data_IF_792042876421
#
_entry.id   IF_792042876421
#
_cell.length_a   1.000
_cell.length_b   1.000
_cell.length_c   1.000
_cell.angle_alpha   90.00
_cell.angle_beta   90.00
_cell.angle_gamma   90.00
#
_symmetry.space_group_name_H-M   'P 1'
#
loop_
_entity.id
_entity.type
_entity.pdbx_description
1 polymer ?
#
# COMPACT_ATOMS: atom_id res chain seq x y z
N UNK A 1 2.46 -54.71 19.91
CA UNK A 1 1.30 -55.50 19.86
C UNK A 1 0.15 -54.70 20.35
N UNK A 2 -0.82 -54.09 20.15
CA UNK A 2 -2.14 -54.27 20.75
C UNK A 2 -3.07 -53.05 19.51
N UNK A 3 -3.99 -54.03 19.09
CA UNK A 3 -4.91 -53.53 17.93
C UNK A 3 -6.30 -53.72 18.91
N UNK A 4 -7.21 -52.71 18.95
CA UNK A 4 -8.46 -53.18 19.58
C UNK A 4 -9.42 -52.28 18.61
N UNK A 5 -10.53 -53.18 17.76
CA UNK A 5 -11.66 -52.67 17.20
C UNK A 5 -12.92 -52.31 18.04
N UNK A 6 -14.00 -51.78 18.24
CA UNK A 6 -15.00 -51.91 17.88
C UNK A 6 -15.97 -50.67 17.53
N UNK A 7 -17.48 -50.93 17.10
CA UNK A 7 -18.26 -51.00 16.17
C UNK A 7 -19.56 -50.45 16.03
N UNK A 8 -19.64 -49.48 15.06
CA UNK A 8 -21.35 -49.79 15.34
C UNK A 8 -22.31 -49.16 15.77
N UNK A 9 -23.57 -48.37 15.37
CA UNK A 9 -24.48 -48.56 14.22
C UNK A 9 -25.58 -47.40 13.95
N UNK A 10 -26.05 -47.14 12.86
CA UNK A 10 -26.80 -46.19 12.37
C UNK A 10 -28.19 -46.42 12.40
N UNK A 11 -28.79 -45.05 12.07
CA UNK A 11 -30.28 -44.96 11.98
C UNK A 11 -30.75 -43.59 10.87
N UNK A 12 -31.21 -43.86 10.07
CA UNK A 12 -31.57 -42.70 9.04
C UNK A 12 -32.61 -42.58 9.49
N UNK A 13 -33.57 -41.68 8.57
CA UNK A 13 -34.66 -41.11 8.04
C UNK A 13 -34.40 -39.93 7.28
N UNK A 14 -35.15 -39.28 6.25
CA UNK A 14 -35.56 -38.27 4.93
C UNK A 14 -36.63 -37.63 5.71
N UNK A 15 -36.60 -36.57 5.44
CA UNK A 15 -37.58 -35.71 5.08
C UNK A 15 -37.50 -34.19 4.44
N UNK A 16 -37.72 -34.70 2.93
CA UNK A 16 -38.46 -33.70 1.90
C UNK A 16 -39.32 -33.26 2.20
N UNK A 17 -39.51 -31.12 2.42
CA UNK A 17 -40.72 -30.58 2.44
C UNK A 17 -39.96 -29.34 1.13
N UNK A 18 -40.65 -29.86 -0.17
CA UNK A 18 -40.79 -28.58 -1.17
C UNK A 18 -41.64 -27.75 -0.85
N UNK A 19 -41.80 -26.41 -0.84
CA UNK A 19 -42.88 -25.78 -1.06
C UNK A 19 -42.28 -24.14 -1.25
N UNK A 20 -42.44 -23.74 -2.80
CA UNK A 20 -42.81 -22.41 -3.35
C UNK A 20 -44.12 -22.57 -3.48
N UNK A 21 -45.05 -21.01 -3.47
CA UNK A 21 -45.22 -20.49 -4.66
C UNK A 21 -45.49 -18.98 -4.73
N UNK A 22 -45.04 -18.46 -5.46
CA UNK A 22 -46.03 -17.30 -7.00
C UNK A 22 -46.45 -16.00 -6.16
N UNK A 23 -45.72 -14.73 -6.61
CA UNK A 23 -45.80 -13.73 -7.37
C UNK A 23 -46.95 -12.86 -7.04
N UNK A 24 -46.95 -11.76 -6.95
CA UNK A 24 -47.93 -10.81 -7.40
C UNK A 24 -47.92 -9.36 -7.08
N UNK A 25 -48.39 -8.82 -7.94
CA UNK A 25 -47.94 -7.00 -8.21
C UNK A 25 -49.17 -6.33 -8.10
N UNK A 26 -48.65 -4.72 -7.59
CA UNK A 26 -49.32 -3.79 -8.08
C UNK A 26 -48.53 -2.23 -8.18
N UNK A 27 -49.14 -2.00 -8.80
CA UNK A 27 -48.08 -0.48 -9.27
C UNK A 27 -49.71 0.74 -8.82
N UNK A 28 -49.33 2.01 -8.93
CA UNK A 28 -50.43 3.28 -9.17
C UNK A 28 -50.17 3.73 -7.53
N UNK A 29 -50.10 5.48 -8.01
CA UNK A 29 -50.03 6.59 -8.70
C UNK A 29 -50.35 7.73 -8.05
N UNK A 30 -49.58 8.70 -8.26
CA UNK A 30 -49.89 10.34 -7.73
C UNK A 30 -51.17 11.08 -6.82
N UNK A 31 -50.48 11.96 -6.64
CA UNK A 31 -51.00 13.50 -6.46
C UNK A 31 -50.49 14.25 -5.69
N UNK A 32 -49.48 15.33 -5.45
CA UNK A 32 -49.47 16.39 -5.59
C UNK A 32 -50.18 17.62 -4.66
N UNK A 33 -49.56 18.38 -4.40
CA UNK A 33 -49.53 20.30 -4.16
C UNK A 33 -48.66 21.02 -3.62
N UNK A 34 -47.40 21.53 -3.93
CA UNK A 34 -47.16 22.79 -4.46
C UNK A 34 -47.12 23.63 -3.08
N UNK A 35 -46.51 25.15 -3.21
CA UNK A 35 -45.57 25.67 -4.06
C UNK A 35 -45.16 27.05 -2.91
N UNK A 36 -43.80 27.23 -3.55
CA UNK A 36 -43.29 28.90 -3.49
C UNK A 36 -41.53 28.92 -3.69
N UNK A 37 -41.76 29.37 -4.69
CA UNK A 37 -40.03 30.38 -5.67
C UNK A 37 -40.17 31.71 -5.35
N UNK A 38 -38.63 31.94 -4.81
CA UNK A 38 -37.67 32.52 -5.25
C UNK A 38 -36.27 32.94 -4.63
N UNK A 39 -35.70 33.36 -5.94
CA UNK A 39 -34.27 34.12 -5.99
C UNK A 39 -33.72 34.89 -5.20
N UNK A 40 -32.81 34.77 -4.85
CA UNK A 40 -31.55 35.61 -4.77
C UNK A 40 -30.02 35.23 -4.62
N UNK A 41 -29.35 35.42 -5.49
CA UNK A 41 -28.19 35.25 -6.16
C UNK A 41 -27.27 36.56 -5.18
N UNK A 42 -26.62 36.06 -4.28
CA UNK A 42 -25.18 36.64 -3.80
C UNK A 42 -24.77 36.02 -2.94
N UNK A 43 -23.93 34.91 -2.99
CA UNK A 43 -23.19 34.61 -2.50
C UNK A 43 -21.61 34.02 -2.62
N UNK A 44 -20.77 35.28 -3.14
CA UNK A 44 -19.63 35.19 -2.74
C UNK A 44 -18.45 34.36 -3.55
N UNK A 45 -17.83 34.61 -4.64
CA UNK A 45 -17.45 33.45 -5.18
C UNK A 45 -16.24 33.29 -3.61
N UNK A 46 -15.85 31.77 -3.59
CA UNK A 46 -15.16 31.52 -2.75
C UNK A 46 -13.61 31.41 -3.14
N UNK A 47 -13.14 32.56 -3.20
CA UNK A 47 -11.70 32.16 -3.85
C UNK A 47 -10.68 30.79 -3.81
N UNK A 48 -10.66 30.71 -4.96
CA UNK A 48 -9.99 28.67 -5.10
C UNK A 48 -8.92 29.25 -4.84
N UNK A 49 -8.41 28.68 -3.13
CA UNK A 49 -6.91 28.24 -3.33
C UNK A 49 -7.29 27.14 -3.95
N UNK A 50 -6.43 27.12 -4.81
CA UNK A 50 -6.03 25.94 -5.81
C UNK A 50 -4.59 25.49 -4.89
N UNK A 51 -4.55 24.69 -3.74
CA UNK A 51 -3.45 24.20 -2.66
C UNK A 51 -3.24 23.08 -4.25
N UNK A 52 -1.91 23.29 -5.01
CA UNK A 52 -1.75 22.27 -6.16
C UNK A 52 -0.53 21.75 -5.18
N UNK A 53 -1.27 20.57 -4.05
CA UNK A 53 -0.53 20.10 -3.18
C UNK A 53 -1.08 19.17 -2.50
N UNK A 54 -0.31 18.07 -1.61
CA UNK A 54 -1.03 16.56 -1.23
C UNK A 54 -0.89 16.67 0.14
N UNK A 55 -0.84 15.77 0.52
CA UNK A 55 -0.66 15.67 2.60
C UNK A 55 0.14 14.28 2.24
N UNK A 56 1.11 14.60 3.48
CA UNK A 56 1.89 13.54 3.37
C UNK A 56 2.12 13.03 5.27
N UNK A 57 2.13 11.54 5.76
CA UNK A 57 2.05 12.09 7.29
C UNK A 57 3.83 11.76 7.77
N UNK A 58 4.47 12.70 8.39
CA UNK A 58 5.29 12.76 9.21
C UNK A 58 5.61 11.86 9.85
N UNK A 59 6.67 11.56 10.56
CA UNK A 59 7.45 10.29 11.08
C UNK A 59 6.73 10.37 12.80
N UNK A 60 6.41 11.75 13.23
CA UNK A 60 5.86 12.25 14.95
C UNK A 60 4.24 11.63 14.51
N UNK A 61 3.63 11.37 13.03
CA UNK A 61 2.08 10.99 13.24
C UNK A 61 1.51 11.95 12.23
N UNK A 62 2.32 13.60 12.66
CA UNK A 62 1.54 14.47 12.13
C UNK A 62 1.47 14.83 10.42
N UNK A 63 0.47 15.21 9.87
CA UNK A 63 0.24 15.65 8.97
C UNK A 63 0.85 16.74 8.11
N UNK A 64 1.23 16.95 6.89
CA UNK A 64 2.02 18.19 6.44
C UNK A 64 1.38 18.10 5.15
N UNK A 65 0.80 19.17 4.74
CA UNK A 65 1.04 19.94 3.35
C UNK A 65 1.94 19.80 2.36
N UNK A 66 2.42 19.65 1.45
CA UNK A 66 3.53 19.39 0.83
C UNK A 66 2.98 20.02 -0.64
N UNK A 67 3.25 20.98 -1.62
CA UNK A 67 3.57 21.56 -2.85
C UNK A 67 4.12 20.37 -3.43
N UNK A 68 3.17 20.16 -4.79
CA UNK A 68 3.43 19.37 -5.75
C UNK A 68 4.39 19.84 -6.61
N UNK A 69 5.51 19.46 -6.83
CA UNK A 69 6.01 19.77 -7.90
C UNK A 69 6.27 19.83 -9.47
N UNK A 70 6.28 20.24 -10.17
CA UNK A 70 5.93 20.84 -11.23
C UNK A 70 6.24 19.48 -12.32
N UNK A 71 7.07 18.52 -12.22
CA UNK A 71 7.12 17.20 -12.55
C UNK A 71 6.08 15.53 -11.70
N UNK A 72 5.00 16.35 -10.49
CA UNK A 72 4.64 15.40 -9.88
C UNK A 72 3.47 15.13 -10.36
N UNK A 73 1.97 14.39 -10.01
CA UNK A 73 1.41 14.59 -10.58
C UNK A 73 0.50 13.16 -9.59
N UNK A 74 -0.32 13.90 -8.64
CA UNK A 74 -1.45 13.25 -8.01
C UNK A 74 -2.31 12.10 -8.68
N UNK A 75 -1.93 10.90 -8.61
CA UNK A 75 -2.63 9.50 -9.13
C UNK A 75 -3.14 8.27 -8.16
N UNK A 76 -4.18 7.73 -8.82
CA UNK A 76 -5.02 6.81 -8.26
C UNK A 76 -3.79 5.44 -8.40
N UNK A 77 -4.02 4.63 -7.43
CA UNK A 77 -3.17 3.23 -7.60
C UNK A 77 -3.50 2.76 -8.47
N UNK A 78 -4.56 2.42 -9.09
CA UNK A 78 -4.52 1.63 -10.20
C UNK A 78 -3.99 2.17 -11.12
N UNK A 79 -3.50 3.08 -11.33
CA UNK A 79 -2.87 3.85 -12.56
C UNK A 79 -1.16 3.63 -12.31
N UNK A 80 -0.72 3.09 -11.34
CA UNK A 80 0.53 2.34 -11.16
C UNK A 80 0.44 1.06 -12.07
N UNK A 81 1.93 1.09 -12.55
CA UNK A 81 2.07 -0.28 -12.96
C UNK A 81 1.71 -1.45 -12.17
N UNK A 82 1.42 -2.75 -12.70
CA UNK A 82 0.54 -3.85 -12.21
C UNK A 82 1.41 -4.44 -11.02
N UNK A 83 2.93 -4.42 -11.40
CA UNK A 83 4.11 -5.34 -10.80
C UNK A 83 3.90 -4.07 -9.49
N UNK A 84 4.14 -2.63 -9.37
CA UNK A 84 3.78 -1.84 -7.96
C UNK A 84 2.55 -2.24 -7.26
N UNK A 85 1.39 -2.53 -7.98
CA UNK A 85 0.37 -2.65 -7.23
C UNK A 85 0.29 -4.26 -6.59
N UNK A 86 0.96 -5.32 -7.34
CA UNK A 86 1.26 -6.50 -6.66
C UNK A 86 2.07 -6.48 -5.40
N UNK A 87 3.28 -5.80 -5.54
CA UNK A 87 4.45 -5.97 -4.90
C UNK A 87 3.52 -4.99 -3.14
N UNK A 88 2.36 -3.99 -3.06
CA UNK A 88 2.52 -3.61 -2.21
C UNK A 88 1.28 -4.57 -1.34
N UNK A 89 0.19 -4.71 -2.38
CA UNK A 89 -0.50 -6.04 -1.57
C UNK A 89 -0.10 -6.99 -1.22
N UNK A 90 1.11 -7.59 -1.75
CA UNK A 90 1.70 -8.74 -1.25
C UNK A 90 2.76 -8.38 0.22
N UNK A 91 3.04 -7.53 0.10
CA UNK A 91 3.97 -7.43 1.25
C UNK A 91 3.57 -6.62 2.45
N UNK A 92 2.50 -4.93 1.84
CA UNK A 92 1.84 -4.37 2.68
C UNK A 92 0.68 -4.20 3.20
N UNK A 93 -0.21 -5.59 2.58
CA UNK A 93 -1.44 -5.46 2.85
C UNK A 93 -1.97 -5.03 4.24
N UNK A 94 -1.61 -4.98 4.84
CA UNK A 94 -1.97 -4.73 6.53
C UNK A 94 -2.11 -2.79 6.64
N UNK A 95 -1.47 -2.29 5.24
CA UNK A 95 -1.57 -1.05 5.51
C UNK A 95 -2.41 -0.27 4.11
N UNK A 96 -3.38 0.65 4.08
CA UNK A 96 -3.49 1.18 2.88
C UNK A 96 -3.26 2.36 2.45
N UNK A 97 -3.09 2.59 1.31
CA UNK A 97 -2.40 3.50 0.51
C UNK A 97 -3.03 5.26 1.14
N UNK A 98 -1.59 5.85 1.45
CA UNK A 98 -2.09 7.40 1.75
C UNK A 98 -2.42 8.06 0.60
N UNK A 99 -1.12 8.11 -0.13
CA UNK A 99 -1.14 9.04 -1.39
C UNK A 99 -0.11 8.08 -2.47
N UNK A 100 -0.59 8.27 -3.66
CA UNK A 100 -0.01 8.18 -4.81
C UNK A 100 0.40 8.95 -5.80
N UNK A 101 1.68 9.21 -5.96
CA UNK A 101 2.23 10.49 -7.12
C UNK A 101 2.75 9.48 -8.18
N UNK A 102 2.74 10.35 -9.52
CA UNK A 102 3.53 9.81 -10.14
C UNK A 102 4.57 11.10 -10.79
N UNK A 103 5.98 10.72 -11.08
CA UNK A 103 7.21 11.94 -11.19
C UNK A 103 7.49 10.83 -12.37
N UNK A 104 7.34 12.30 -13.41
CA UNK A 104 8.06 12.41 -14.58
C UNK A 104 8.99 13.30 -15.01
N UNK A 105 10.31 13.28 -14.10
CA UNK A 105 11.60 13.95 -14.22
C UNK A 105 12.02 13.58 -16.22
N UNK A 106 13.17 14.48 -16.43
CA UNK A 106 13.84 13.97 -17.51
C UNK A 106 14.81 12.98 -17.99
N UNK A 107 15.26 12.37 -16.49
CA UNK A 107 15.72 11.21 -16.76
C UNK A 107 15.31 9.72 -16.24
N UNK A 108 14.14 9.87 -15.89
CA UNK A 108 13.15 8.89 -15.34
C UNK A 108 11.58 9.17 -14.58
N UNK A 109 10.68 7.94 -15.16
CA UNK A 109 9.44 7.96 -14.74
C UNK A 109 9.72 7.04 -13.21
N UNK A 110 8.98 7.56 -12.39
CA UNK A 110 8.39 6.88 -10.92
C UNK A 110 7.42 7.41 -10.59
N UNK A 111 6.77 5.97 -9.42
CA UNK A 111 5.60 5.84 -8.93
C UNK A 111 6.16 6.12 -7.35
N UNK A 112 5.46 6.97 -6.80
CA UNK A 112 5.78 7.15 -5.26
C UNK A 112 4.51 7.08 -4.80
N UNK A 113 4.92 6.37 -3.24
CA UNK A 113 3.52 6.17 -2.89
C UNK A 113 3.94 5.94 -0.80
N UNK A 114 2.88 7.03 0.13
CA UNK A 114 3.32 6.43 0.89
C UNK A 114 1.48 5.80 1.93
N UNK A 115 1.77 5.03 2.30
CA UNK A 115 1.27 3.95 3.09
C UNK A 115 0.51 4.48 4.79
N UNK A 116 -0.78 4.52 5.39
CA UNK A 116 -1.16 4.84 6.53
C UNK A 116 -0.51 4.69 7.29
N UNK A 117 0.41 3.55 7.43
CA UNK A 117 1.65 3.17 8.02
C UNK A 117 2.91 4.25 8.63
N UNK A 118 3.08 5.19 7.33
CA UNK A 118 3.67 6.26 7.11
C UNK A 118 5.17 5.53 6.31
N UNK A 119 4.83 4.07 5.63
CA UNK A 119 5.58 3.53 4.55
C UNK A 119 5.99 3.87 3.47
N UNK A 120 7.07 4.68 2.79
CA UNK A 120 7.48 5.15 1.77
C UNK A 120 7.65 4.27 0.77
N UNK A 121 7.61 3.99 -0.28
CA UNK A 121 8.06 2.86 -1.43
C UNK A 121 7.93 4.21 -3.11
N UNK A 122 9.00 4.22 -3.27
CA UNK A 122 9.46 4.07 -4.66
C UNK A 122 9.56 3.41 -5.48
N UNK A 123 8.84 3.26 -7.18
CA UNK A 123 8.99 2.52 -8.13
C UNK A 123 9.15 2.59 -9.39
N UNK A 124 9.80 2.26 -10.04
CA UNK A 124 10.64 2.24 -11.40
C UNK A 124 9.32 2.61 -12.40
N UNK A 125 9.49 2.87 -13.84
CA UNK A 125 8.31 2.84 -14.73
C UNK A 125 7.90 1.51 -15.26
N UNK A 126 8.25 0.24 -14.48
CA UNK A 126 7.47 -1.17 -14.84
C UNK A 126 7.45 -1.32 -13.73
N UNK A 127 7.29 -0.79 -12.92
CA UNK A 127 6.61 -0.85 -11.09
C UNK A 127 7.59 -2.00 -10.30
N UNK A 128 8.83 -2.01 -10.59
CA UNK A 128 9.64 -2.63 -9.65
C UNK A 128 10.02 -1.35 -8.80
N UNK A 129 10.28 -2.11 -7.49
CA UNK A 129 10.61 -1.27 -6.34
C UNK A 129 11.94 -0.73 -6.28
N UNK A 130 12.37 0.44 -5.86
CA UNK A 130 13.57 0.88 -5.82
C UNK A 130 14.13 1.47 -4.37
N UNK A 131 12.85 2.29 -3.96
CA UNK A 131 13.29 2.02 -2.31
C UNK A 131 12.01 1.94 -1.50
N UNK A 132 12.53 1.29 -0.28
CA UNK A 132 11.22 0.79 0.91
C UNK A 132 11.96 1.47 1.90
N UNK A 133 11.21 3.01 2.70
CA UNK A 133 11.89 3.15 3.88
C UNK A 133 10.42 3.41 4.56
N UNK A 134 10.74 2.98 5.90
CA UNK A 134 10.06 3.10 7.31
C UNK A 134 8.94 4.61 7.29
N UNK A 135 8.23 4.59 7.91
CA UNK A 135 7.65 5.45 8.58
C UNK A 135 6.90 5.39 10.41
N UNK A 136 7.37 6.55 10.57
CA UNK A 136 6.40 6.53 12.26
C UNK A 136 7.29 5.04 12.99
N UNK A 137 8.90 5.34 12.83
CA UNK A 137 9.88 5.25 13.46
C UNK A 137 9.74 3.28 13.42
N UNK A 138 8.64 2.40 12.39
CA UNK A 138 8.41 1.22 12.53
C UNK A 138 9.43 0.18 11.20
N UNK A 139 9.79 -0.59 11.21
CA UNK A 139 10.64 -1.35 10.66
C UNK A 139 9.54 -1.80 9.47
N UNK A 140 10.77 -1.89 8.27
CA UNK A 140 10.06 -2.56 7.13
C UNK A 140 9.99 -4.06 7.31
N UNK A 141 9.11 -4.57 6.50
CA UNK A 141 9.45 -6.18 6.42
C UNK A 141 10.17 -6.63 5.45
N UNK A 142 10.76 -7.84 5.86
CA UNK A 142 12.16 -7.99 5.13
C UNK A 142 11.81 -9.29 4.49
N UNK A 143 10.35 -9.62 3.74
CA UNK A 143 10.13 -10.72 3.27
C UNK A 143 10.51 -10.59 1.82
N UNK A 144 10.28 -9.36 1.21
CA UNK A 144 10.77 -8.53 -0.64
C UNK A 144 12.29 -8.98 -0.31
N UNK A 145 13.14 -8.79 0.44
CA UNK A 145 14.18 -8.35 0.59
C UNK A 145 15.16 -9.86 -0.72
N UNK A 146 16.26 -9.39 -1.25
CA UNK A 146 16.94 -10.43 -1.89
C UNK A 146 17.80 -11.42 -0.56
N UNK A 147 17.45 -12.61 -1.03
CA UNK A 147 17.65 -13.69 -0.60
C UNK A 147 19.16 -13.21 0.41
N UNK A 148 20.24 -12.84 -0.18
CA UNK A 148 21.84 -13.10 0.39
C UNK A 148 21.84 -11.70 1.08
N UNK A 149 21.08 -10.55 0.70
CA UNK A 149 21.25 -9.65 1.78
C UNK A 149 20.38 -9.76 3.13
N UNK A 150 19.29 -10.69 3.03
CA UNK A 150 18.43 -10.97 4.00
C UNK A 150 19.53 -11.75 4.96
N UNK A 151 19.80 -12.89 4.28
CA UNK A 151 20.71 -13.76 5.16
C UNK A 151 21.93 -13.37 6.16
N UNK A 152 22.59 -11.95 4.89
CA UNK A 152 23.37 -11.70 5.82
C UNK A 152 23.27 -10.72 6.91
N UNK A 153 22.12 -10.19 7.38
CA UNK A 153 21.29 -9.16 7.75
C UNK A 153 21.33 -9.92 8.75
N UNK A 154 20.79 -11.52 8.72
CA UNK A 154 20.18 -12.24 10.13
C UNK A 154 21.52 -13.17 10.72
N UNK A 155 22.35 -13.14 10.15
CA UNK A 155 23.49 -13.62 10.09
C UNK A 155 24.58 -12.57 11.10
N UNK A 156 24.36 -11.10 10.98
CA UNK A 156 25.72 -10.74 11.21
C UNK A 156 24.61 -9.58 12.27
N UNK A 157 23.71 -8.91 12.31
CA UNK A 157 22.38 -8.21 12.77
C UNK A 157 21.44 -8.77 13.45
N UNK A 158 21.15 -9.99 13.78
CA UNK A 158 19.61 -10.82 14.15
C UNK A 158 19.46 -9.85 15.08
N UNK A 159 19.85 -9.46 15.85
CA UNK A 159 19.01 -7.98 17.05
C UNK A 159 18.21 -6.35 16.67
N UNK A 160 18.72 -6.62 14.82
CA UNK A 160 18.38 -4.82 14.74
C UNK A 160 17.42 -4.86 13.51
N UNK A 161 16.48 -4.45 13.52
CA UNK A 161 15.53 -3.91 12.43
C UNK A 161 15.98 -3.17 11.43
N UNK A 162 15.29 -2.99 10.35
CA UNK A 162 15.55 -2.37 8.64
C UNK A 162 15.18 -1.09 8.92
N UNK A 163 15.53 0.07 8.96
CA UNK A 163 15.30 1.26 8.63
C UNK A 163 14.72 1.88 6.89
N UNK A 164 15.18 1.11 5.92
CA UNK A 164 15.69 1.52 4.28
C UNK A 164 16.07 0.35 3.52
N UNK A 165 15.78 0.37 2.24
CA UNK A 165 16.29 -1.22 1.63
C UNK A 165 15.66 0.06 0.43
N UNK A 166 17.14 0.27 -0.89
CA UNK A 166 17.12 0.90 -1.81
C UNK A 166 17.96 0.23 -2.45
N UNK A 167 17.45 0.22 -4.13
CA UNK A 167 18.37 -0.58 -5.02
C UNK A 167 19.28 0.83 -6.26
N UNK A 168 20.27 0.82 -5.65
CA UNK A 168 21.01 2.12 -6.70
C UNK A 168 20.81 1.44 -8.15
N UNK A 169 20.46 1.53 -9.33
CA UNK A 169 20.47 0.79 -10.67
C UNK A 169 22.09 2.21 -11.41
N UNK A 170 22.26 3.20 -10.61
CA UNK A 170 23.41 4.26 -11.27
C UNK A 170 24.06 3.23 -10.55
N UNK A 171 24.48 2.80 -9.17
CA UNK A 171 25.81 2.56 -9.17
C UNK A 171 26.21 1.27 -8.46
N UNK A 172 24.90 0.34 -9.18
CA UNK A 172 25.20 -0.83 -9.77
C UNK A 172 24.88 -1.60 -7.82
N UNK A 173 24.73 -1.04 -7.05
CA UNK A 173 24.04 -1.51 -5.63
C UNK A 173 22.87 -1.53 -4.60
N UNK A 174 22.76 -2.27 -3.82
CA UNK A 174 21.89 -2.56 -2.75
C UNK A 174 22.40 -1.92 -1.80
N UNK A 175 21.12 -0.37 -0.85
CA UNK A 175 22.17 -0.04 0.61
C UNK A 175 20.59 -0.68 1.17
N UNK A 176 21.13 -0.75 2.16
CA UNK A 176 20.21 -0.70 3.41
C UNK A 176 20.48 -0.65 4.67
N UNK A 177 19.99 0.23 5.21
CA UNK A 177 19.76 1.45 6.14
C UNK A 177 19.33 0.52 7.54
N UNK A 178 19.78 -0.12 8.84
CA UNK A 178 19.64 -0.23 10.05
C UNK A 178 18.99 1.08 11.12
N UNK A 179 17.94 0.50 11.65
CA UNK A 179 17.46 1.46 12.45
C UNK A 179 18.27 1.73 13.96
N UNK A 180 18.78 0.52 14.17
CA UNK A 180 20.18 1.32 15.60
C UNK A 180 21.35 1.45 14.68
N UNK A 181 22.34 2.42 15.38
CA UNK A 181 23.31 2.64 15.33
C UNK A 181 23.71 3.61 13.68
N UNK A 182 22.36 3.96 12.94
CA UNK A 182 22.83 4.80 11.50
C UNK A 182 23.62 3.59 10.89
N UNK A 183 23.73 2.27 10.78
CA UNK A 183 24.15 1.75 9.41
C UNK A 183 24.25 1.65 8.29
N UNK A 184 24.84 1.79 7.62
CA UNK A 184 24.51 1.71 6.50
C UNK A 184 25.72 0.40 5.91
N UNK A 185 24.93 -0.45 5.30
CA UNK A 185 25.42 -2.07 4.57
C UNK A 185 25.43 -1.66 3.14
N UNK A 186 26.15 -1.93 2.24
CA UNK A 186 26.31 -1.68 1.11
C UNK A 186 26.54 -3.12 0.14
N UNK A 187 25.50 -3.74 -0.65
CA UNK A 187 25.98 -4.81 -1.17
C UNK A 187 25.83 -4.39 -2.89
N UNK A 188 26.93 -5.77 -3.28
CA UNK A 188 26.23 -5.62 -5.07
C UNK A 188 24.56 -6.02 -5.47
N UNK A 189 24.70 -5.83 -6.83
CA UNK A 189 22.89 -6.28 -7.47
C UNK A 189 23.03 -7.97 -6.74
N UNK A 190 24.11 -8.74 -6.41
CA UNK A 190 24.08 -10.04 -6.39
C UNK A 190 23.39 -10.51 -5.45
N UNK A 191 23.81 -9.31 -4.24
CA UNK A 191 23.40 -8.94 -2.33
C UNK A 191 24.79 -9.98 -1.85
N UNK A 192 25.76 -9.69 -2.69
CA UNK A 192 26.93 -9.91 -1.99
C UNK A 192 27.75 -8.75 -1.00
N UNK A 193 27.75 -8.92 0.21
CA UNK A 193 28.14 -7.53 1.22
C UNK A 193 29.53 -7.00 0.30
N UNK A 194 29.51 -5.66 0.61
CA UNK A 194 30.41 -4.87 -0.15
C UNK A 194 31.32 -4.09 1.32
N UNK A 195 30.82 -3.60 1.86
CA UNK A 195 31.17 -2.48 2.83
C UNK A 195 30.22 -1.90 3.82
N UNK A 196 30.46 -1.97 4.74
CA UNK A 196 29.48 -0.59 6.13
C UNK A 196 30.01 0.66 5.67
N UNK A 197 29.25 1.64 6.01
CA UNK A 197 29.58 2.90 6.05
C UNK A 197 29.30 3.47 7.48
#
# INVERSE_FOLDING_TARGET
MRKTILAIATIALVGFYSCEPKKTITETTQTTEKTSVNQDALSVQKTTVVTNGYTVLQDNGQEKVVTLDHDETIVALENFPANAQSFIKENFSSSEVYYSIKEVDKSETKYKTQLKDGTKIEFDVNGDWKEVKNGMNKPIPTKFFPSNVLKYIQTNYSKIDVNKIEKDTKDKEIKVELIQNNLDLKFDLNGNFIKLN
#
